data_IF_596864584547
#
_entry.id   IF_596864584547
#
_cell.length_a   1.000
_cell.length_b   1.000
_cell.length_c   1.000
_cell.angle_alpha   90.00
_cell.angle_beta   90.00
_cell.angle_gamma   90.00
#
_symmetry.space_group_name_H-M   'P 1'
#
loop_
_entity.id
_entity.type
_entity.pdbx_description
1 polymer ?
#
# COMPACT_ATOMS: atom_id res chain seq x y z
N UNK A 1 3.34 -4.83 13.62
CA UNK A 1 3.45 -6.42 12.59
C UNK A 1 2.44 -6.12 11.71
N UNK A 2 3.26 -6.41 10.47
CA UNK A 2 2.33 -6.14 9.08
C UNK A 2 1.76 -7.41 8.74
N UNK A 3 0.16 -7.69 8.83
CA UNK A 3 -0.07 -8.47 8.39
C UNK A 3 -0.87 -9.39 6.90
N UNK A 4 -0.33 -8.08 6.28
CA UNK A 4 -0.78 -8.06 4.44
C UNK A 4 -0.25 -8.96 4.01
N UNK A 5 0.95 -9.49 3.94
CA UNK A 5 1.82 -10.65 3.29
C UNK A 5 1.21 -12.13 3.57
N UNK A 6 1.18 -11.92 4.77
CA UNK A 6 0.62 -13.12 5.72
C UNK A 6 -0.43 -13.30 5.32
N UNK A 7 -1.78 -12.72 5.34
CA UNK A 7 -2.76 -13.18 5.12
C UNK A 7 -3.14 -13.26 3.62
N UNK A 8 -1.97 -12.61 2.58
CA UNK A 8 -2.15 -12.47 1.05
C UNK A 8 -1.81 -14.25 1.43
N UNK A 9 -0.69 -14.59 1.31
CA UNK A 9 -0.47 -16.13 1.19
C UNK A 9 -1.32 -17.20 1.66
N UNK A 10 -1.97 -17.09 3.16
CA UNK A 10 -3.23 -18.18 3.42
C UNK A 10 -4.05 -17.54 2.35
N UNK A 11 -5.16 -16.70 1.94
CA UNK A 11 -6.19 -16.45 1.28
C UNK A 11 -6.18 -16.59 -0.02
N UNK A 12 -5.11 -16.09 -1.08
CA UNK A 12 -4.67 -15.99 -2.24
C UNK A 12 -6.36 -14.85 -2.72
N UNK A 13 -5.68 -13.70 -2.63
CA UNK A 13 -7.04 -13.08 -2.82
C UNK A 13 -7.09 -12.22 -4.23
N UNK A 14 -8.28 -12.48 -4.82
CA UNK A 14 -8.29 -11.96 -6.11
C UNK A 14 -8.43 -10.04 -5.99
N UNK A 15 -8.13 -9.58 -5.07
CA UNK A 15 -8.05 -8.01 -4.92
C UNK A 15 -7.76 -7.73 -3.81
N UNK A 16 -6.58 -6.89 -3.94
CA UNK A 16 -5.84 -6.25 -3.27
C UNK A 16 -6.27 -4.67 -3.10
N UNK A 17 -7.05 -3.93 -1.95
CA UNK A 17 -7.00 -2.59 -1.56
C UNK A 17 -6.06 -2.23 -1.10
N UNK A 18 -5.14 -0.52 -1.66
CA UNK A 18 -4.08 -0.45 -1.27
C UNK A 18 -4.81 1.44 -0.99
N UNK A 19 -5.10 1.46 0.32
CA UNK A 19 -6.31 2.83 0.84
C UNK A 19 -4.87 3.76 0.66
N UNK A 20 -4.07 4.27 2.20
CA UNK A 20 -3.47 5.05 2.04
C UNK A 20 -1.92 4.25 3.24
N UNK A 21 -0.88 4.88 3.44
CA UNK A 21 -0.56 4.80 4.39
C UNK A 21 0.44 6.15 4.75
N UNK A 22 -0.11 7.19 6.21
CA UNK A 22 0.40 7.98 6.66
C UNK A 22 1.01 8.04 7.76
N UNK A 23 2.33 8.42 8.23
CA UNK A 23 2.87 8.98 9.48
C UNK A 23 1.98 8.95 10.52
N UNK A 24 2.00 8.10 11.52
CA UNK A 24 2.35 8.66 12.89
C UNK A 24 3.54 9.57 13.71
N UNK A 25 3.19 10.47 14.29
CA UNK A 25 4.49 11.27 14.70
C UNK A 25 5.30 10.71 15.90
N UNK A 26 5.47 9.40 15.73
CA UNK A 26 6.05 8.56 16.38
C UNK A 26 6.47 7.31 15.56
N UNK A 27 6.19 7.32 14.48
CA UNK A 27 7.00 6.75 13.19
C UNK A 27 8.12 7.07 12.56
N UNK A 28 9.01 6.70 12.88
CA UNK A 28 11.19 7.01 12.47
C UNK A 28 11.09 7.32 10.97
N UNK A 29 11.23 7.92 10.48
CA UNK A 29 11.68 8.44 8.97
C UNK A 29 11.50 6.62 7.94
N UNK A 30 12.40 5.89 8.48
CA UNK A 30 12.16 4.47 8.02
C UNK A 30 11.81 3.53 7.82
N UNK A 31 10.33 3.67 9.13
CA UNK A 31 9.37 2.27 8.98
C UNK A 31 8.38 2.10 8.33
N UNK A 32 8.13 4.05 7.56
CA UNK A 32 7.34 3.75 6.76
C UNK A 32 7.33 3.23 5.32
N UNK A 33 8.83 3.44 4.91
CA UNK A 33 9.47 2.85 4.17
C UNK A 33 9.65 1.28 4.04
N UNK A 34 9.73 1.04 5.10
CA UNK A 34 10.19 -0.66 5.33
C UNK A 34 8.36 -1.02 5.28
N UNK A 35 7.28 -0.11 5.62
CA UNK A 35 6.16 -0.99 5.52
C UNK A 35 5.71 -0.81 3.69
N UNK A 36 6.06 0.40 3.36
CA UNK A 36 5.59 -0.03 1.64
C UNK A 36 6.05 -0.98 0.95
N UNK A 37 7.75 -1.22 1.24
CA UNK A 37 8.29 -2.31 0.81
C UNK A 37 7.96 -3.58 0.93
N UNK A 38 7.87 -3.77 2.37
CA UNK A 38 6.58 -5.43 2.92
C UNK A 38 5.97 -5.94 2.04
N UNK A 39 4.59 -4.15 1.83
CA UNK A 39 3.60 -4.37 0.92
C UNK A 39 3.62 -4.48 -0.21
N UNK A 40 5.08 -4.01 -1.11
CA UNK A 40 5.74 -4.28 -2.30
C UNK A 40 6.17 -5.91 -2.31
N UNK A 41 6.54 -6.11 -1.88
CA UNK A 41 6.86 -7.77 -1.88
C UNK A 41 5.69 -8.95 -1.29
N UNK A 42 5.25 -8.29 -0.48
CA UNK A 42 4.10 -9.49 -0.44
C UNK A 42 3.29 -9.36 -1.30
N UNK A 43 2.70 -8.30 -2.17
CA UNK A 43 1.95 -8.04 -3.41
C UNK A 43 2.64 -8.58 -4.58
N UNK A 44 3.70 -8.64 -4.90
CA UNK A 44 4.53 -9.66 -5.62
C UNK A 44 4.36 -10.89 -5.97
N UNK A 45 4.33 -11.69 -4.43
CA UNK A 45 4.14 -12.88 -4.64
C UNK A 45 2.72 -13.46 -5.55
N UNK A 46 1.53 -12.50 -5.86
CA UNK A 46 0.37 -12.37 -6.05
C UNK A 46 0.00 -11.58 -7.21
N UNK A 47 0.82 -12.02 -8.21
CA UNK A 47 0.45 -11.67 -9.82
C UNK A 47 -0.77 -11.56 -10.35
N UNK A 48 -1.42 -12.60 -10.06
CA UNK A 48 -3.01 -12.58 -10.22
C UNK A 48 -3.83 -11.72 -10.14
N UNK A 49 -3.49 -11.02 -8.42
CA UNK A 49 -4.43 -10.42 -7.67
C UNK A 49 -4.61 -8.74 -8.19
N UNK A 50 -5.63 -8.55 -8.82
CA UNK A 50 -6.37 -6.84 -9.10
C UNK A 50 -5.96 -6.28 -7.99
N UNK A 51 -4.99 -5.21 -8.19
CA UNK A 51 -4.66 -4.20 -7.18
C UNK A 51 -5.11 -3.16 -7.38
N UNK A 52 -6.53 -2.53 -6.28
CA UNK A 52 -6.67 -1.22 -6.35
C UNK A 52 -6.71 -0.16 -5.69
N UNK A 53 -5.40 0.82 -5.90
CA UNK A 53 -4.43 1.83 -5.59
C UNK A 53 -5.00 3.14 -5.45
N UNK A 54 -4.83 3.36 -4.52
CA UNK A 54 -5.19 5.38 -4.18
C UNK A 54 -3.92 6.26 -4.91
N UNK A 55 -4.35 6.61 -6.31
CA UNK A 55 -2.99 7.55 -6.65
C UNK A 55 -2.80 8.83 -6.36
N UNK A 56 -3.38 9.01 -4.70
CA UNK A 56 -3.42 10.49 -4.20
C UNK A 56 -2.03 10.43 -2.89
N UNK A 57 -2.17 8.99 -2.94
CA UNK A 57 -0.97 8.35 -1.84
C UNK A 57 0.30 8.05 -2.75
N UNK A 58 1.75 9.01 -2.71
CA UNK A 58 2.90 8.51 -3.17
C UNK A 58 3.28 6.93 -3.02
N UNK A 59 3.05 6.51 -1.74
CA UNK A 59 3.57 5.34 -0.94
C UNK A 59 2.34 4.02 -1.54
N UNK A 60 1.48 4.33 -1.82
CA UNK A 60 0.60 3.12 -2.59
C UNK A 60 0.43 3.46 -3.80
N UNK A 61 0.78 4.25 -4.03
CA UNK A 61 1.85 4.24 -5.65
C UNK A 61 2.68 3.57 -6.17
N UNK A 62 3.54 3.55 -5.35
CA UNK A 62 4.79 3.02 -5.01
C UNK A 62 4.36 1.75 -5.03
N UNK A 63 3.85 1.58 -3.97
CA UNK A 63 3.60 -0.09 -3.59
C UNK A 63 2.99 -0.62 -4.69
N UNK A 64 1.92 -0.13 -5.71
CA UNK A 64 1.45 -0.85 -6.67
C UNK A 64 2.00 -0.79 -7.61
N UNK A 65 3.03 -0.01 -8.44
CA UNK A 65 3.59 0.26 -9.25
C UNK A 65 4.10 -0.66 -10.13
N UNK A 66 4.50 -2.02 -10.02
CA UNK A 66 4.97 -2.96 -10.42
C UNK A 66 3.95 -4.09 -10.82
N UNK A 67 2.54 -3.99 -10.50
CA UNK A 67 1.36 -4.72 -10.60
C UNK A 67 0.75 -4.90 -12.20
N UNK A 68 0.72 -6.29 -12.36
CA UNK A 68 0.34 -5.95 -13.89
C UNK A 68 -0.97 -6.18 -13.98
N UNK A 69 -1.86 -6.03 -12.92
CA UNK A 69 -3.03 -5.33 -12.67
C UNK A 69 -3.72 -4.71 -11.72
N UNK A 70 -3.52 -3.44 -12.73
CA UNK A 70 -3.81 -2.21 -11.14
C UNK A 70 -4.99 -1.56 -11.73
N UNK A 71 -5.83 -0.98 -10.60
CA UNK A 71 -7.06 0.04 -10.83
C UNK A 71 -6.54 0.96 -10.05
N UNK A 72 -6.15 2.47 -10.83
CA UNK A 72 -5.92 3.74 -9.94
C UNK A 72 -7.11 4.42 -9.33
N UNK A 73 -7.28 5.04 -8.16
CA UNK A 73 -8.52 5.25 -8.10
C UNK A 73 -7.99 6.39 -7.60
N UNK A 74 -8.49 7.62 -7.62
CA UNK A 74 -8.69 9.24 -6.92
C UNK A 74 -9.78 9.35 -5.94
N UNK A 75 -9.77 9.68 -4.92
CA UNK A 75 -10.24 9.70 -3.81
C UNK A 75 -10.60 11.24 -3.76
N UNK A 76 -9.90 12.31 -4.22
CA UNK A 76 -10.07 13.47 -4.12
C UNK A 76 -10.08 14.16 -3.14
N UNK A 77 -8.62 14.16 -2.75
CA UNK A 77 -8.12 14.66 -1.42
C UNK A 77 -6.63 14.31 -1.45
N UNK A 78 -5.19 14.89 -1.33
CA UNK A 78 -4.06 14.74 -1.08
C UNK A 78 -4.29 14.85 0.37
N UNK A 79 -4.38 13.38 1.12
CA UNK A 79 -3.88 13.32 2.94
C UNK A 79 -2.82 14.65 2.97
N UNK A 80 -3.74 16.08 3.35
CA UNK A 80 -3.40 17.16 4.12
C UNK A 80 -3.45 17.27 5.45
N UNK A 81 -3.28 15.81 6.37
CA UNK A 81 -3.75 15.97 7.38
C UNK A 81 -2.60 14.92 7.79
N UNK A 82 -1.71 14.77 7.23
CA UNK A 82 -1.05 13.75 7.94
C UNK A 82 0.09 14.81 8.75
N UNK A 83 0.08 14.29 10.11
CA UNK A 83 0.84 15.19 11.18
C UNK A 83 1.83 15.59 11.04
N UNK A 84 2.13 17.56 11.34
CA UNK A 84 2.84 18.33 10.83
C UNK A 84 2.10 18.94 12.57
N UNK A 85 2.95 18.32 13.67
CA UNK A 85 2.93 18.75 15.31
C UNK A 85 4.06 18.03 15.62
#
# INVERSE_FOLDING_TARGET
EMHVPHVSDAVSPSVIVLLNLSRDQLDRVGEINHIERTLRAGRARHPSAVVVANCDDVLMTSAAYDSPHVVWVAAGGGWASDSVS
#
